data_IF_469966482292
#
_entry.id   IF_469966482292
#
_cell.length_a   1.000
_cell.length_b   1.000
_cell.length_c   1.000
_cell.angle_alpha   90.00
_cell.angle_beta   90.00
_cell.angle_gamma   90.00
#
_symmetry.space_group_name_H-M   'P 1'
#
loop_
_entity.id
_entity.type
_entity.pdbx_description
1 polymer ?
#
# COMPACT_ATOMS: atom_id res chain seq x y z
N UNK A 1 6.64 7.35 3.89
CA UNK A 1 5.39 7.75 3.54
C UNK A 1 4.69 6.40 3.78
N UNK A 2 3.77 6.73 4.56
CA UNK A 2 2.57 5.99 4.90
C UNK A 2 1.16 5.53 4.28
N UNK A 3 0.92 4.45 3.54
CA UNK A 3 -0.32 4.51 2.87
C UNK A 3 -1.47 3.80 3.40
N UNK A 4 -2.82 4.09 3.63
CA UNK A 4 -3.66 3.23 3.93
C UNK A 4 -4.55 2.82 2.88
N UNK A 5 -4.56 1.91 3.56
CA UNK A 5 -5.01 1.32 1.97
C UNK A 5 -6.84 0.70 2.55
N UNK A 6 -7.57 0.59 1.41
CA UNK A 6 -8.66 0.16 1.75
C UNK A 6 -9.24 -1.65 2.67
N UNK A 7 -9.87 -1.57 3.23
CA UNK A 7 -10.18 -2.91 3.37
C UNK A 7 -10.03 -4.05 2.98
N UNK A 8 -10.92 -3.95 2.00
CA UNK A 8 -11.07 -5.77 1.15
C UNK A 8 -10.17 -5.28 -0.03
N UNK A 9 -8.52 -4.93 -0.12
CA UNK A 9 -8.07 -4.82 -0.83
C UNK A 9 -7.38 -6.51 -0.89
N UNK A 10 -7.00 -7.33 -1.83
CA UNK A 10 -6.84 -8.72 -1.94
C UNK A 10 -5.34 -8.55 -1.47
N UNK A 11 -4.82 -9.98 -0.73
CA UNK A 11 -3.62 -10.01 -0.75
C UNK A 11 -2.50 -10.21 -1.88
N UNK A 12 -3.13 -10.37 -2.79
CA UNK A 12 -2.74 -10.87 -3.94
C UNK A 12 -2.33 -8.83 -4.07
N UNK A 13 -3.26 -8.07 -4.60
CA UNK A 13 -2.52 -7.02 -4.93
C UNK A 13 -1.66 -6.45 -4.09
N UNK A 14 -2.04 -6.47 -2.55
CA UNK A 14 -1.02 -5.94 -1.41
C UNK A 14 0.26 -6.37 -1.60
N UNK A 15 0.33 -7.48 -1.79
CA UNK A 15 2.24 -7.96 -2.20
C UNK A 15 2.47 -7.20 -3.56
N UNK A 16 1.43 -7.07 -4.34
CA UNK A 16 1.80 -6.41 -5.72
C UNK A 16 2.24 -5.14 -5.78
N UNK A 17 1.74 -4.28 -4.86
CA UNK A 17 1.64 -3.30 -4.48
C UNK A 17 3.06 -3.01 -3.71
N UNK A 18 3.05 -3.60 -2.71
CA UNK A 18 4.59 -3.45 -1.60
C UNK A 18 5.72 -3.94 -3.02
N UNK A 19 5.45 -4.67 -3.74
CA UNK A 19 7.11 -4.98 -4.45
C UNK A 19 7.05 -3.94 -5.43
N UNK A 20 5.73 -3.15 -6.03
CA UNK A 20 6.00 -2.15 -6.72
C UNK A 20 6.84 -1.51 -6.35
N UNK A 21 6.00 -1.13 -5.37
CA UNK A 21 6.34 0.99 -4.31
C UNK A 21 7.81 0.26 -3.08
N UNK A 22 7.82 -1.13 -3.28
CA UNK A 22 9.34 -1.65 -2.30
C UNK A 22 8.79 -0.86 -1.39
N UNK A 23 7.81 -1.45 -0.39
CA UNK A 23 7.08 -0.92 0.38
C UNK A 23 7.30 -2.23 1.24
N UNK A 24 6.75 -1.84 3.12
CA UNK A 24 6.54 -2.83 3.86
C UNK A 24 4.83 -2.91 4.07
N UNK A 25 4.44 -4.13 4.28
CA UNK A 25 3.12 -4.40 4.56
C UNK A 25 3.25 -4.72 5.81
N UNK A 26 2.11 -3.90 6.75
CA UNK A 26 1.76 -3.73 8.07
C UNK A 26 0.20 -3.95 8.04
N UNK A 27 -0.25 -5.01 8.91
CA UNK A 27 -1.85 -5.05 9.07
C UNK A 27 -2.15 -4.55 10.71
N UNK A 28 -2.47 -3.55 10.76
CA UNK A 28 -2.70 -3.34 12.17
C UNK A 28 -4.35 -2.87 12.23
N UNK A 29 -4.63 -3.41 13.35
CA UNK A 29 -6.47 -3.08 13.36
C UNK A 29 -7.28 -3.49 12.28
N UNK A 30 -7.01 -4.43 11.87
CA UNK A 30 -7.89 -4.73 10.60
C UNK A 30 -7.91 -3.98 9.69
N UNK A 31 -6.94 -2.94 9.51
CA UNK A 31 -6.39 -2.30 8.37
C UNK A 31 -5.22 -2.35 7.60
N UNK A 32 -4.78 -2.32 6.32
CA UNK A 32 -3.28 -2.49 6.13
C UNK A 32 -3.12 -1.13 5.50
N UNK A 33 -1.82 -1.00 6.31
CA UNK A 33 -1.05 -0.30 5.85
C UNK A 33 0.39 -0.85 4.72
N UNK A 34 0.87 0.50 4.07
CA UNK A 34 2.19 0.16 3.39
C UNK A 34 2.99 1.37 3.99
N UNK A 35 3.98 0.94 3.99
CA UNK A 35 5.04 2.23 5.01
C UNK A 35 6.76 2.01 3.33
N UNK A 36 6.50 2.55 2.47
CA UNK A 36 7.52 2.91 2.00
C UNK A 36 8.61 3.99 2.03
N UNK A 37 9.86 3.75 1.57
CA UNK A 37 11.08 4.42 1.31
C UNK A 37 10.78 6.03 1.14
N UNK A 38 11.71 6.88 1.65
CA UNK A 38 11.99 8.21 1.69
C UNK A 38 11.90 8.06 0.16
N UNK A 39 12.35 7.76 -1.35
CA UNK A 39 12.35 8.35 -2.29
C UNK A 39 11.12 8.30 -2.96
N UNK A 40 10.28 7.83 -2.45
CA UNK A 40 8.84 7.85 -3.46
C UNK A 40 7.87 8.98 -3.05
N UNK A 41 7.66 9.72 -4.13
CA UNK A 41 7.05 11.35 -4.29
C UNK A 41 5.76 11.47 -3.79
N UNK A 42 5.07 10.16 -4.86
CA UNK A 42 3.70 10.17 -5.06
C UNK A 42 2.97 8.52 -5.37
N UNK A 43 2.19 8.30 -5.09
CA UNK A 43 1.33 7.17 -5.11
C UNK A 43 1.01 6.95 -6.97
N UNK A 44 1.70 6.00 -7.52
CA UNK A 44 0.60 5.87 -8.95
C UNK A 44 -0.25 5.64 -9.22
N UNK A 45 -0.79 6.07 -10.02
CA UNK A 45 -2.41 6.25 -10.16
C UNK A 45 -2.73 4.81 -10.65
N UNK A 46 -2.13 3.95 -11.03
CA UNK A 46 -2.44 2.53 -10.88
C UNK A 46 -3.08 2.17 -9.43
N UNK A 47 -2.58 2.45 -8.20
CA UNK A 47 -2.88 2.48 -7.25
C UNK A 47 -4.02 3.08 -6.53
N UNK A 48 -4.32 4.38 -7.32
CA UNK A 48 -5.45 5.09 -6.31
C UNK A 48 -6.78 4.12 -6.25
N UNK A 49 -7.67 3.37 -6.94
CA UNK A 49 -8.06 2.30 -6.37
C UNK A 49 -8.26 1.74 -5.09
N UNK A 50 -6.97 1.66 -4.69
CA UNK A 50 -6.94 0.98 -3.65
C UNK A 50 -6.50 1.60 -2.38
N UNK A 51 -6.15 3.08 -2.38
CA UNK A 51 -6.07 3.99 -1.52
C UNK A 51 -7.25 4.36 -0.61
N UNK A 52 -7.18 4.70 0.54
CA UNK A 52 -8.17 4.93 1.34
C UNK A 52 -8.23 6.44 1.47
#
# INVERSE_FOLDING_TARGET
MIIHLKNNTDSNVLDDIAKQLKAFHIKKEGLDLMITSSGLKEIPSQFDNYVQ
#
